data_IF_721490735310
#
_entry.id   IF_721490735310
#
_cell.length_a   1.000
_cell.length_b   1.000
_cell.length_c   1.000
_cell.angle_alpha   90.00
_cell.angle_beta   90.00
_cell.angle_gamma   90.00
#
_symmetry.space_group_name_H-M   'P 1'
#
loop_
_entity.id
_entity.type
_entity.pdbx_description
1 polymer ?
#
# COMPACT_ATOMS: atom_id res chain seq x y z
N UNK A 1 29.46 -13.07 -47.59
CA UNK A 1 30.13 -11.81 -46.60
C UNK A 1 29.60 -11.77 -45.68
N UNK A 2 29.74 -11.71 -44.04
CA UNK A 2 28.92 -11.48 -43.08
C UNK A 2 28.54 -10.29 -42.92
N UNK A 3 27.02 -9.70 -42.66
CA UNK A 3 27.53 -9.21 -40.74
C UNK A 3 25.77 -9.14 -40.30
N UNK A 4 25.76 -9.82 -39.28
CA UNK A 4 24.53 -9.55 -38.38
C UNK A 4 24.43 -8.10 -38.03
N UNK A 5 23.55 -7.68 -37.63
CA UNK A 5 22.69 -6.63 -36.52
C UNK A 5 21.50 -7.39 -35.97
N UNK A 6 21.57 -8.13 -35.16
CA UNK A 6 21.76 -7.63 -33.75
C UNK A 6 19.84 -7.34 -33.43
N UNK A 7 19.18 -7.72 -32.64
CA UNK A 7 18.32 -7.39 -31.81
C UNK A 7 18.61 -6.87 -31.25
N UNK A 8 17.65 -5.33 -31.08
CA UNK A 8 18.37 -4.28 -29.61
C UNK A 8 16.45 -4.47 -28.55
N UNK A 9 16.41 -5.45 -28.44
CA UNK A 9 15.70 -5.60 -27.24
C UNK A 9 16.28 -4.49 -26.08
N UNK A 10 15.26 -2.74 -26.56
CA UNK A 10 15.44 -2.37 -25.00
C UNK A 10 14.14 -2.90 -23.86
N UNK A 11 15.06 -3.53 -23.25
CA UNK A 11 14.70 -4.14 -21.54
C UNK A 11 14.52 -2.58 -21.03
N UNK A 12 13.23 -2.12 -21.20
CA UNK A 12 12.86 -1.20 -20.15
C UNK A 12 13.48 -2.04 -18.95
N UNK A 13 14.69 -2.03 -18.16
CA UNK A 13 14.91 -2.01 -16.78
C UNK A 13 14.37 -1.39 -16.56
N UNK A 14 12.87 -0.71 -16.15
CA UNK A 14 12.44 -0.41 -14.77
C UNK A 14 12.66 -1.01 -13.79
N UNK A 15 13.69 -0.30 -12.97
CA UNK A 15 13.81 -0.50 -11.62
C UNK A 15 12.30 -0.53 -10.89
N UNK A 16 11.51 -1.35 -11.03
CA UNK A 16 10.66 -1.67 -9.74
C UNK A 16 11.49 -2.12 -8.52
N UNK A 17 12.00 -1.38 -7.49
CA UNK A 17 12.53 -1.80 -6.48
C UNK A 17 11.16 -2.75 -6.08
N UNK A 18 11.20 -4.33 -5.95
CA UNK A 18 10.40 -5.02 -5.09
C UNK A 18 10.82 -4.29 -3.40
N UNK A 19 9.30 -4.87 -3.11
CA UNK A 19 9.40 -4.22 -1.61
C UNK A 19 10.33 -5.13 -0.77
N UNK A 20 11.27 -3.81 -0.63
CA UNK A 20 12.82 -4.83 -0.08
C UNK A 20 12.66 -5.38 1.48
N UNK A 21 13.77 -6.00 1.82
CA UNK A 21 13.82 -5.80 3.10
C UNK A 21 14.53 -3.95 3.97
N UNK A 22 13.78 -3.93 4.69
CA UNK A 22 14.28 -2.16 5.30
C UNK A 22 13.64 -1.36 4.71
N UNK A 23 12.23 -1.40 3.68
CA UNK A 23 11.20 -1.11 3.45
C UNK A 23 10.24 -0.53 4.62
N UNK A 24 9.84 0.52 4.80
CA UNK A 24 8.43 0.82 5.65
C UNK A 24 7.58 1.34 5.35
N UNK A 25 6.77 2.06 5.58
CA UNK A 25 5.58 2.90 5.65
C UNK A 25 4.39 3.08 7.33
N UNK A 26 4.25 4.38 7.23
CA UNK A 26 3.65 4.87 8.26
C UNK A 26 1.94 5.10 7.67
N UNK A 27 1.49 5.08 8.55
CA UNK A 27 -0.25 5.75 7.67
C UNK A 27 -0.57 6.33 9.81
N UNK A 28 -1.44 7.49 8.57
CA UNK A 28 -2.88 7.91 9.82
C UNK A 28 -3.57 7.17 10.00
N UNK A 29 -4.28 6.45 11.45
CA UNK A 29 -5.09 6.25 11.60
C UNK A 29 -6.78 6.64 11.92
N UNK A 30 -7.52 6.80 11.24
CA UNK A 30 -8.81 7.44 11.95
C UNK A 30 -10.37 6.33 11.46
N UNK A 31 -10.74 6.04 12.79
CA UNK A 31 -12.09 5.19 12.85
C UNK A 31 -13.28 5.97 13.42
N UNK A 32 -13.94 6.07 13.10
CA UNK A 32 -15.44 6.23 13.61
C UNK A 32 -16.40 5.14 13.90
N UNK A 33 -16.69 4.79 15.14
CA UNK A 33 -17.58 3.99 15.45
C UNK A 33 -18.88 3.76 15.36
N UNK A 34 -19.68 2.77 15.21
CA UNK A 34 -21.29 3.50 15.39
C UNK A 34 -22.03 4.45 16.73
N UNK A 35 -21.32 4.51 17.69
CA UNK A 35 -21.54 5.55 18.69
C UNK A 35 -21.30 6.76 18.39
N UNK A 36 -20.64 7.24 17.20
CA UNK A 36 -19.75 8.29 16.75
C UNK A 36 -18.46 8.63 17.74
N UNK A 37 -18.08 7.08 18.17
CA UNK A 37 -16.58 7.37 18.68
C UNK A 37 -15.99 7.58 17.53
N UNK A 38 -14.64 8.39 17.95
CA UNK A 38 -12.95 9.16 17.15
C UNK A 38 -12.38 7.89 17.93
N UNK A 39 -11.74 6.73 17.13
CA UNK A 39 -10.28 6.55 17.20
C UNK A 39 -9.61 6.97 16.77
N UNK A 40 -8.53 7.77 16.88
CA UNK A 40 -7.55 7.97 16.04
C UNK A 40 -6.12 7.31 16.59
N UNK A 41 -4.80 7.72 15.85
CA UNK A 41 -3.92 6.85 15.87
C UNK A 41 -2.85 6.54 14.32
N UNK A 42 -1.61 5.51 14.83
CA UNK A 42 -1.00 4.87 13.60
C UNK A 42 -0.70 4.19 13.52
N UNK A 43 -0.37 3.31 11.98
CA UNK A 43 -0.52 2.50 11.57
C UNK A 43 1.35 1.54 10.71
N UNK A 44 2.32 1.36 11.53
CA UNK A 44 3.40 1.36 10.80
C UNK A 44 3.67 -0.22 10.44
N UNK A 45 4.10 -0.26 8.82
CA UNK A 45 4.58 -1.65 8.55
C UNK A 45 6.22 -1.81 8.32
N UNK A 46 6.72 -2.66 8.40
CA UNK A 46 7.95 -2.59 8.47
C UNK A 46 8.63 -3.79 7.37
N UNK A 47 9.48 -4.14 6.23
CA UNK A 47 9.61 -5.06 6.07
C UNK A 47 11.07 -5.56 6.84
N UNK A 48 10.73 -6.44 7.53
CA UNK A 48 12.32 -6.90 8.46
C UNK A 48 12.62 -8.15 7.44
N UNK A 49 11.95 -8.98 6.58
CA UNK A 49 12.99 -10.27 5.98
C UNK A 49 12.09 -10.19 4.71
N UNK A 50 12.63 -11.05 3.77
CA UNK A 50 12.22 -11.45 2.72
C UNK A 50 12.82 -12.52 1.92
N UNK A 51 12.00 -13.91 2.20
CA UNK A 51 12.66 -15.29 1.86
C UNK A 51 11.19 -15.89 0.56
N UNK A 52 12.28 -15.97 -0.54
CA UNK A 52 11.52 -16.62 -1.63
C UNK A 52 9.99 -15.68 -1.53
N UNK A 53 8.97 -16.27 -1.83
CA UNK A 53 7.86 -15.81 -1.80
C UNK A 53 7.36 -15.54 -0.89
N UNK A 54 8.42 -15.16 0.51
CA UNK A 54 7.45 -14.68 1.71
C UNK A 54 8.33 -13.32 2.40
N UNK A 55 7.60 -12.29 3.35
CA UNK A 55 7.65 -11.32 3.64
C UNK A 55 7.40 -11.59 5.17
N UNK A 56 8.40 -10.79 6.31
CA UNK A 56 8.75 -10.89 7.32
C UNK A 56 8.14 -9.09 7.90
N UNK A 57 7.01 -9.07 8.38
CA UNK A 57 6.30 -7.61 8.54
C UNK A 57 6.06 -7.38 10.10
N UNK A 58 7.09 -6.27 10.51
CA UNK A 58 6.99 -5.33 11.96
C UNK A 58 5.32 -5.09 11.52
N UNK A 59 4.32 -5.27 12.17
CA UNK A 59 3.53 -3.99 12.50
C UNK A 59 3.00 -3.35 13.84
N UNK A 60 2.87 -2.35 13.95
CA UNK A 60 3.16 -1.32 14.91
C UNK A 60 1.45 -0.60 14.98
N UNK A 61 0.43 -0.72 15.62
CA UNK A 61 -0.45 -0.14 15.71
C UNK A 61 -0.74 0.59 17.36
N UNK A 62 -0.57 2.14 17.13
CA UNK A 62 -0.64 3.04 18.28
C UNK A 62 -2.24 3.74 18.08
N UNK A 63 -2.88 3.19 19.04
CA UNK A 63 -4.33 3.78 19.14
C UNK A 63 -4.25 4.83 20.24
N UNK A 64 -4.95 6.44 20.01
CA UNK A 64 -4.81 7.45 21.45
C UNK A 64 -5.43 6.82 22.13
N UNK A 65 -5.00 6.74 23.96
CA UNK A 65 -5.60 6.17 24.66
C UNK A 65 -5.43 4.96 25.26
N UNK A 66 -4.54 4.02 24.62
CA UNK A 66 -4.27 2.26 24.07
C UNK A 66 -2.53 2.19 23.94
N UNK A 67 -2.25 1.13 25.16
CA UNK A 67 -0.58 0.86 24.60
C UNK A 67 -0.85 0.40 23.21
N UNK A 68 0.32 0.36 22.51
CA UNK A 68 0.85 0.29 21.67
C UNK A 68 0.73 -1.26 21.31
N UNK A 69 0.41 -1.84 20.23
CA UNK A 69 0.74 -3.38 19.81
C UNK A 69 1.45 -3.40 18.43
N UNK A 70 2.58 -4.43 19.21
CA UNK A 70 3.38 -4.53 17.72
C UNK A 70 3.09 -6.36 17.47
N UNK A 71 3.41 -6.71 16.57
CA UNK A 71 3.30 -8.00 16.27
C UNK A 71 4.48 -8.00 14.64
N UNK A 72 5.05 -9.40 15.06
CA UNK A 72 5.59 -10.00 13.24
C UNK A 72 4.65 -10.77 12.89
N UNK A 73 4.39 -10.69 11.84
CA UNK A 73 3.71 -11.41 10.72
C UNK A 73 4.53 -12.16 9.48
N UNK A 74 4.27 -13.33 9.13
CA UNK A 74 5.22 -13.96 7.82
C UNK A 74 3.25 -13.71 6.86
N UNK A 75 3.92 -13.14 6.18
CA UNK A 75 3.22 -13.06 4.98
C UNK A 75 3.55 -13.67 3.56
N UNK A 76 2.61 -14.37 2.62
CA UNK A 76 3.54 -14.74 1.26
C UNK A 76 2.85 -13.20 0.51
N UNK A 77 4.01 -13.91 -0.87
CA UNK A 77 3.83 -11.95 -1.77
C UNK A 77 2.29 -11.95 -2.54
N UNK A 78 1.81 -13.02 -2.45
CA UNK A 78 0.15 -12.81 -2.53
C UNK A 78 -0.70 -12.20 -1.88
N UNK A 79 -0.13 -11.84 -0.53
CA UNK A 79 -1.00 -11.20 0.41
C UNK A 79 -0.23 -9.71 0.69
N UNK A 80 0.40 -9.34 0.49
CA UNK A 80 1.38 -7.77 0.28
C UNK A 80 1.19 -7.60 -1.49
N UNK A 81 1.21 -6.08 -1.13
CA UNK A 81 1.27 -4.98 -2.73
C UNK A 81 2.11 -4.94 -2.74
N UNK A 82 3.27 -6.29 -3.45
CA UNK A 82 4.69 -5.75 -3.60
C UNK A 82 4.74 -5.18 -5.07
N UNK A 83 5.77 -4.20 -5.05
CA UNK A 83 5.95 -3.40 -6.01
C UNK A 83 5.30 -3.83 -7.96
N UNK A 84 6.21 -5.48 -8.30
CA UNK A 84 5.13 -5.59 -9.30
C UNK A 84 4.08 -5.34 -9.65
N UNK A 85 3.22 -5.92 -8.63
CA UNK A 85 1.61 -5.45 -8.22
C UNK A 85 1.62 -4.25 -8.30
N UNK A 86 1.83 -3.47 -7.59
CA UNK A 86 2.17 -2.07 -7.63
C UNK A 86 2.63 -1.29 -8.88
N UNK A 87 3.19 -1.39 -9.44
CA UNK A 87 3.25 -1.17 -10.96
C UNK A 87 2.42 -1.53 -12.01
N UNK A 88 2.10 -3.02 -11.93
CA UNK A 88 1.25 -3.73 -12.50
C UNK A 88 -0.11 -2.72 -12.87
N UNK A 89 -0.61 -2.53 -11.59
CA UNK A 89 -2.07 -1.40 -10.91
C UNK A 89 -2.04 -0.37 -11.58
N UNK A 90 -0.55 0.56 -11.10
CA UNK A 90 -0.49 2.03 -11.84
C UNK A 90 -0.37 2.17 -12.93
N UNK A 91 -0.02 0.56 -13.90
CA UNK A 91 0.20 1.17 -15.73
C UNK A 91 -1.23 0.39 -15.91
N UNK A 92 -2.46 -0.12 -15.36
CA UNK A 92 -3.07 -0.66 -15.87
C UNK A 92 -4.74 -0.06 -15.02
N UNK A 93 -4.24 1.12 -14.79
CA UNK A 93 -5.67 1.46 -13.72
C UNK A 93 -7.33 1.16 -14.07
N UNK A 94 -7.36 1.47 -15.56
CA UNK A 94 -8.57 1.70 -15.94
C UNK A 94 -8.94 0.02 -15.56
N UNK A 95 -8.12 -0.54 -16.53
CA UNK A 95 -8.24 -2.36 -16.82
C UNK A 95 -8.61 -2.86 -15.18
N UNK A 96 -8.15 -2.16 -14.17
CA UNK A 96 -8.69 -2.58 -12.68
C UNK A 96 -9.90 -1.88 -12.44
N UNK A 97 -10.71 -1.15 -13.41
CA UNK A 97 -12.35 -0.49 -12.71
C UNK A 97 -11.74 0.34 -11.55
N UNK A 98 -10.06 1.17 -12.00
CA UNK A 98 -9.75 1.82 -10.90
C UNK A 98 -9.74 3.64 -12.22
N UNK A 99 -9.39 4.55 -11.34
CA UNK A 99 -9.55 6.11 -12.31
C UNK A 99 -8.12 6.86 -11.62
N UNK A 100 -7.26 7.16 -12.50
CA UNK A 100 -6.39 8.10 -12.01
C UNK A 100 -6.81 9.57 -11.54
N UNK A 101 -6.11 9.37 -10.40
CA UNK A 101 -6.14 10.69 -9.31
C UNK A 101 -4.38 11.46 -8.63
N UNK A 102 -4.76 12.54 -8.77
CA UNK A 102 -3.53 13.23 -8.09
C UNK A 102 -4.10 13.42 -6.17
N UNK A 103 -3.63 12.91 -5.40
CA UNK A 103 -3.91 13.10 -3.89
C UNK A 103 -2.69 13.49 -3.34
N UNK A 104 -3.48 14.84 -2.28
CA UNK A 104 -2.77 14.81 -0.66
C UNK A 104 -2.90 14.00 0.18
N UNK A 105 -1.86 13.72 0.91
CA UNK A 105 -1.97 13.03 2.20
C UNK A 105 -0.81 13.42 2.87
N UNK A 106 -0.90 13.84 4.08
CA UNK A 106 0.39 14.10 5.45
C UNK A 106 2.09 13.72 4.15
N UNK A 107 2.10 12.50 4.03
CA UNK A 107 3.38 12.13 3.11
C UNK A 107 3.68 13.02 1.92
N UNK A 108 2.47 13.67 1.75
CA UNK A 108 3.22 14.37 0.43
C UNK A 108 1.93 14.41 -1.01
N UNK A 109 2.39 14.36 -1.78
CA UNK A 109 1.30 14.52 -3.96
C UNK A 109 1.67 13.52 -4.16
N UNK A 110 0.93 12.56 -4.34
CA UNK A 110 0.78 10.81 -4.96
C UNK A 110 -0.41 10.94 -6.66
N UNK A 111 0.42 10.42 -7.38
CA UNK A 111 -0.34 10.27 -8.66
C UNK A 111 -0.54 8.42 -8.40
N UNK A 112 -1.96 8.69 -8.40
CA UNK A 112 -2.53 7.17 -7.97
C UNK A 112 -3.65 6.25 -8.64
N UNK A 113 -3.78 5.39 -8.25
CA UNK A 113 -5.11 4.98 -9.02
C UNK A 113 -5.99 4.49 -8.19
N UNK A 114 -7.02 5.29 -8.11
CA UNK A 114 -8.27 4.67 -6.96
C UNK A 114 -9.07 3.36 -7.65
N UNK A 115 -9.12 3.01 -6.69
CA UNK A 115 -10.02 1.77 -7.03
C UNK A 115 -10.94 1.62 -6.12
N UNK A 116 -12.32 0.96 -6.39
CA UNK A 116 -13.51 0.35 -5.60
C UNK A 116 -13.24 -1.15 -4.87
N UNK A 117 -13.08 -0.96 -3.57
CA UNK A 117 -13.05 -1.98 -2.42
C UNK A 117 -14.86 -2.47 -2.37
N UNK A 118 -15.99 -2.21 -3.29
CA UNK A 118 -17.41 -2.68 -2.95
C UNK A 118 -17.25 -3.85 -2.49
N UNK A 119 -17.63 -4.42 -1.36
CA UNK A 119 -17.91 -5.75 -1.13
C UNK A 119 -19.43 -6.18 -0.16
N UNK A 120 -19.65 -7.38 0.16
CA UNK A 120 -21.34 -7.36 0.43
C UNK A 120 -21.88 -6.67 1.51
N UNK A 121 -21.10 -6.36 2.23
CA UNK A 121 -20.89 -5.78 3.61
C UNK A 121 -20.10 -4.47 4.23
N UNK A 122 -19.00 -4.19 3.06
CA UNK A 122 -18.88 -2.91 3.08
C UNK A 122 -18.87 -2.19 1.70
N UNK A 123 -18.55 -0.70 1.78
CA UNK A 123 -17.98 0.00 0.26
C UNK A 123 -16.78 1.22 0.75
N UNK A 124 -15.51 0.77 -0.41
CA UNK A 124 -14.49 1.42 0.17
C UNK A 124 -13.89 1.89 -0.71
N UNK A 125 -12.64 2.46 -0.74
CA UNK A 125 -11.77 2.89 -1.91
C UNK A 125 -10.70 3.23 -1.54
N UNK A 126 -9.66 2.09 -2.35
CA UNK A 126 -8.08 2.44 -1.72
C UNK A 126 -7.30 2.74 -3.07
N UNK A 127 -6.52 3.47 -2.65
CA UNK A 127 -5.94 4.85 -3.12
C UNK A 127 -4.02 3.81 -3.50
N UNK A 128 -3.89 3.51 -4.90
CA UNK A 128 -2.48 2.91 -5.25
C UNK A 128 -1.52 4.10 -5.51
N UNK A 129 -0.11 3.80 -5.01
CA UNK A 129 0.51 4.70 -5.33
C UNK A 129 2.49 4.42 -5.63
N UNK A 130 3.30 4.83 -6.35
CA UNK A 130 4.94 4.42 -6.20
C UNK A 130 5.18 4.53 -5.02
N UNK A 131 4.78 4.01 -4.41
CA UNK A 131 5.19 4.20 -2.81
C UNK A 131 5.87 2.41 -2.11
N UNK A 132 6.53 2.43 -1.12
CA UNK A 132 6.66 1.16 -0.58
C UNK A 132 5.14 0.06 0.07
N UNK A 133 4.97 -0.84 -0.46
CA UNK A 133 3.85 -1.92 -0.11
C UNK A 133 2.53 -0.85 -0.94
N UNK A 134 2.77 0.16 -1.90
CA UNK A 134 1.86 0.33 -2.92
C UNK A 134 0.33 1.14 -2.32
N UNK A 135 0.31 1.10 -1.09
CA UNK A 135 -0.85 1.80 -0.17
C UNK A 135 -0.39 3.41 0.05
N UNK A 136 -1.05 4.67 -0.57
CA UNK A 136 -1.59 6.17 -0.03
C UNK A 136 -2.40 6.59 0.92
N UNK A 137 -3.75 5.58 0.26
CA UNK A 137 -5.43 5.94 0.86
C UNK A 137 -5.98 4.59 0.76
N UNK A 138 -6.71 4.93 2.13
CA UNK A 138 -7.59 3.77 2.08
C UNK A 138 -8.76 4.30 2.92
N UNK A 139 -10.22 4.45 2.34
CA UNK A 139 -11.53 4.70 3.55
C UNK A 139 -12.24 3.52 3.09
N UNK A 140 -13.23 3.17 4.23
CA UNK A 140 -13.81 1.91 4.02
C UNK A 140 -14.75 2.41 4.90
N UNK A 141 -16.41 1.77 4.71
CA UNK A 141 -17.36 2.05 5.58
C UNK A 141 -18.14 0.86 5.35
N UNK A 142 -18.53 0.31 6.53
CA UNK A 142 -18.76 -1.27 7.12
C UNK A 142 -20.44 -0.21 6.76
N UNK A 143 -21.98 -1.48 6.72
CA UNK A 143 -22.96 -1.94 6.81
C UNK A 143 -23.47 -0.95 8.12
N UNK A 144 -22.76 -1.48 8.74
CA UNK A 144 -23.03 -1.18 10.26
C UNK A 144 -22.70 0.51 10.91
N UNK A 145 -22.20 0.91 9.95
CA UNK A 145 -22.15 2.60 10.35
C UNK A 145 -20.62 2.97 10.52
N UNK A 146 -19.82 1.72 10.82
CA UNK A 146 -18.45 2.17 11.33
C UNK A 146 -17.33 2.29 10.21
N UNK A 147 -16.62 3.32 9.98
CA UNK A 147 -15.96 4.08 8.97
C UNK A 147 -14.61 3.91 9.58
N UNK A 148 -13.59 3.52 8.49
CA UNK A 148 -12.35 3.54 8.73
C UNK A 148 -11.36 4.69 7.60
N UNK A 149 -10.10 4.95 7.61
CA UNK A 149 -9.35 5.90 7.20
C UNK A 149 -8.24 5.29 7.47
N UNK A 150 -7.18 4.97 6.07
CA UNK A 150 -5.71 5.06 6.98
C UNK A 150 -5.60 6.23 5.52
N UNK A 151 -4.32 7.07 5.96
CA UNK A 151 -3.71 8.32 4.71
C UNK A 151 -2.26 7.84 5.21
N UNK A 152 -1.46 8.05 4.61
CA UNK A 152 0.01 8.10 4.46
C UNK A 152 0.96 9.18 5.14
N UNK A 153 1.35 8.83 5.70
CA UNK A 153 2.04 9.76 6.84
C UNK A 153 3.43 10.04 6.85
N UNK A 154 4.50 8.48 6.79
CA UNK A 154 5.29 8.71 6.44
C UNK A 154 6.09 7.45 5.38
N UNK A 155 6.97 7.40 5.09
CA UNK A 155 7.54 6.13 4.28
C UNK A 155 9.14 6.05 4.09
N UNK A 156 9.91 5.11 3.85
CA UNK A 156 10.95 4.95 3.34
C UNK A 156 11.81 3.53 3.67
N UNK A 157 13.12 3.39 3.05
CA UNK A 157 13.83 2.67 3.01
C UNK A 157 14.88 2.89 4.13
N UNK A 158 15.11 1.80 4.80
CA UNK A 158 16.57 1.72 5.72
C UNK A 158 17.87 0.41 5.29
N UNK A 159 18.85 1.16 4.79
CA UNK A 159 19.84 0.31 4.31
C UNK A 159 20.36 -0.74 5.43
#
# INVERSE_FOLDING_TARGET
>A
MKLMIVAMTLIISSFAQAAARGDWVEFDYHRIEQSRNHVNGWHSRHILDQQDQNYVIAEEYHLDGYAPNVSENTYNESQILSDSMVQTWLKHCEYNRGTYETIDVPAGTFETCKVNLNEENSNGWLWIGNVPLGVVKHEVTYVDGTSFSLELSDYGHKK
#
